data_IF_003624226992
#
_entry.id   IF_003624226992
#
_cell.length_a   1.000
_cell.length_b   1.000
_cell.length_c   1.000
_cell.angle_alpha   90.00
_cell.angle_beta   90.00
_cell.angle_gamma   90.00
#
_symmetry.space_group_name_H-M   'P 1'
#
loop_
_entity.id
_entity.type
_entity.pdbx_description
1 polymer ?
#
# COMPACT_ATOMS: atom_id res chain seq x y z
N UNK A 1 24.56 -65.26 32.31
CA UNK A 1 25.75 -64.12 31.66
C UNK A 1 25.02 -62.86 31.92
N UNK A 2 25.76 -62.33 32.47
CA UNK A 2 25.20 -60.89 33.39
C UNK A 2 25.49 -59.32 32.43
N UNK A 3 24.64 -58.80 32.54
CA UNK A 3 24.42 -57.51 31.71
C UNK A 3 25.30 -56.52 32.32
N UNK A 4 26.32 -55.95 30.93
CA UNK A 4 27.43 -54.79 31.60
C UNK A 4 26.42 -53.39 31.44
N UNK A 5 26.12 -53.11 32.79
CA UNK A 5 25.77 -51.69 33.23
C UNK A 5 26.57 -50.81 32.27
N UNK A 6 26.37 -49.89 31.82
CA UNK A 6 26.37 -49.13 30.88
C UNK A 6 26.56 -47.64 32.11
N UNK A 7 27.65 -47.64 32.55
CA UNK A 7 27.87 -46.13 33.55
C UNK A 7 28.12 -44.89 32.54
N UNK A 8 26.31 -43.87 32.84
CA UNK A 8 26.43 -42.90 31.97
C UNK A 8 27.08 -41.66 32.96
N UNK A 9 27.80 -41.02 32.19
CA UNK A 9 29.18 -40.05 32.74
C UNK A 9 28.29 -38.71 32.82
N UNK A 10 28.07 -38.54 34.34
CA UNK A 10 27.28 -37.57 34.95
C UNK A 10 28.25 -35.85 34.61
N UNK A 11 28.83 -36.07 33.57
CA UNK A 11 29.38 -34.59 33.11
C UNK A 11 28.32 -33.28 33.32
N UNK A 12 28.20 -32.85 34.83
CA UNK A 12 28.13 -31.22 34.87
C UNK A 12 28.73 -30.46 34.15
N UNK A 13 28.26 -29.20 33.47
CA UNK A 13 29.54 -28.57 32.76
C UNK A 13 29.20 -27.44 34.28
N UNK A 14 30.56 -27.01 34.58
CA UNK A 14 31.17 -25.66 35.37
C UNK A 14 30.12 -24.79 35.16
N UNK A 15 29.31 -24.19 36.06
CA UNK A 15 28.47 -22.63 36.05
C UNK A 15 28.78 -21.75 35.06
N UNK A 16 29.96 -21.31 35.12
CA UNK A 16 30.69 -20.53 34.05
C UNK A 16 30.53 -20.25 32.75
N UNK A 17 30.59 -21.88 32.23
CA UNK A 17 30.06 -22.70 30.76
C UNK A 17 28.68 -22.28 30.61
N UNK A 18 27.80 -22.61 31.52
CA UNK A 18 26.02 -22.88 31.44
C UNK A 18 25.61 -21.29 31.27
N UNK A 19 26.30 -20.19 31.92
CA UNK A 19 26.26 -18.73 32.35
C UNK A 19 26.33 -18.12 30.79
N UNK A 20 27.43 -18.81 30.20
CA UNK A 20 28.03 -18.07 28.89
C UNK A 20 27.10 -19.03 27.78
N UNK A 21 26.58 -20.02 27.78
CA UNK A 21 25.78 -20.74 27.14
C UNK A 21 24.22 -19.82 27.10
N UNK A 22 23.82 -19.27 28.15
CA UNK A 22 22.47 -18.97 28.29
C UNK A 22 22.88 -17.56 27.74
N UNK A 23 23.43 -16.84 27.98
CA UNK A 23 23.64 -15.28 27.55
C UNK A 23 23.94 -15.62 26.02
N UNK A 24 24.69 -16.49 25.02
CA UNK A 24 24.24 -16.69 23.83
C UNK A 24 23.21 -17.44 23.77
N UNK A 25 22.57 -18.10 23.85
CA UNK A 25 20.85 -18.03 24.05
C UNK A 25 20.22 -16.41 23.96
N UNK A 26 20.22 -16.18 24.84
CA UNK A 26 19.29 -14.77 24.97
C UNK A 26 19.72 -13.88 24.05
N UNK A 27 20.87 -13.45 23.52
CA UNK A 27 21.42 -12.65 22.25
C UNK A 27 20.92 -13.22 20.81
N UNK A 28 20.90 -14.58 20.88
CA UNK A 28 19.70 -15.01 19.43
C UNK A 28 18.70 -15.24 19.39
N UNK A 29 17.84 -15.46 20.57
CA UNK A 29 16.47 -14.47 20.68
C UNK A 29 16.45 -13.28 20.26
N UNK A 30 17.02 -12.23 21.07
CA UNK A 30 16.92 -10.88 20.67
C UNK A 30 17.04 -10.80 19.23
N UNK A 31 18.08 -11.19 18.51
CA UNK A 31 18.10 -10.73 17.14
C UNK A 31 17.45 -11.70 16.20
N UNK A 32 16.90 -12.80 16.61
CA UNK A 32 15.60 -13.26 15.92
C UNK A 32 14.45 -12.48 16.14
N UNK A 33 14.29 -12.19 17.24
CA UNK A 33 13.04 -10.83 17.36
C UNK A 33 12.96 -9.63 16.99
N UNK A 34 14.51 -8.93 17.04
CA UNK A 34 14.62 -7.69 16.20
C UNK A 34 14.35 -7.74 14.46
N UNK A 35 15.09 -9.17 13.76
CA UNK A 35 15.10 -9.07 12.62
C UNK A 35 13.12 -9.44 12.39
N UNK A 36 12.44 -10.41 13.05
CA UNK A 36 10.33 -10.38 12.66
C UNK A 36 10.65 -9.15 12.59
N UNK A 37 10.61 -8.17 14.09
CA UNK A 37 9.51 -7.15 13.92
C UNK A 37 9.98 -6.04 12.57
N UNK A 38 11.52 -6.21 12.21
CA UNK A 38 11.95 -5.35 10.90
C UNK A 38 11.17 -5.94 9.93
N UNK A 39 10.83 -7.46 10.03
CA UNK A 39 10.29 -7.61 8.68
C UNK A 39 8.67 -7.62 8.37
N UNK A 40 8.36 -7.53 9.96
CA UNK A 40 7.04 -6.69 9.66
C UNK A 40 6.54 -5.79 9.48
N UNK A 41 7.58 -4.79 10.30
CA UNK A 41 7.62 -3.59 9.71
C UNK A 41 7.69 -2.87 8.15
N UNK A 42 8.94 -3.62 7.41
CA UNK A 42 8.70 -3.39 6.20
C UNK A 42 7.39 -4.31 5.47
N UNK A 43 6.73 -5.10 5.52
CA UNK A 43 5.57 -5.61 5.24
C UNK A 43 4.07 -4.12 5.36
N UNK A 44 4.24 -3.59 6.16
CA UNK A 44 3.40 -2.50 6.45
C UNK A 44 3.82 -1.12 5.86
N UNK A 45 4.97 -1.29 5.98
CA UNK A 45 5.46 0.09 4.57
C UNK A 45 5.37 -0.56 3.55
N UNK A 46 5.12 -1.31 2.91
CA UNK A 46 5.44 -2.16 1.76
C UNK A 46 3.35 -1.94 1.00
N UNK A 47 2.72 -2.44 1.88
CA UNK A 47 1.55 -2.16 2.32
C UNK A 47 0.78 -0.85 2.23
N UNK A 48 1.43 -0.13 3.03
CA UNK A 48 1.06 1.60 2.74
C UNK A 48 1.08 2.33 1.30
N UNK A 49 2.56 2.05 0.80
CA UNK A 49 2.91 2.08 -0.50
C UNK A 49 1.70 1.69 -1.24
N UNK A 50 1.61 0.76 -1.64
CA UNK A 50 1.18 0.19 -2.44
C UNK A 50 -0.50 0.86 -2.53
N UNK A 51 -1.24 1.07 -1.30
CA UNK A 51 -2.68 1.72 -1.25
C UNK A 51 -1.98 3.01 -1.15
N UNK A 52 -1.10 3.54 -1.22
CA UNK A 52 -1.06 5.07 -1.93
C UNK A 52 -0.75 5.44 -3.16
N UNK A 53 -0.07 3.87 -3.86
CA UNK A 53 -0.17 4.05 -5.23
C UNK A 53 -1.24 3.78 -6.24
N UNK A 54 -2.28 3.46 -5.30
CA UNK A 54 -3.54 2.63 -6.02
C UNK A 54 -4.25 3.98 -6.06
N UNK A 55 -4.13 4.72 -4.68
CA UNK A 55 -5.08 6.14 -4.30
C UNK A 55 -4.71 6.96 -5.49
N UNK A 56 -3.55 7.20 -6.00
CA UNK A 56 -2.80 8.21 -6.85
C UNK A 56 -2.92 7.95 -7.85
N UNK A 57 -3.16 6.80 -8.43
CA UNK A 57 -3.42 6.14 -9.78
C UNK A 57 -4.78 6.53 -10.20
N UNK A 58 -5.91 5.84 -9.07
CA UNK A 58 -7.57 6.43 -9.41
C UNK A 58 -7.29 8.14 -9.64
N UNK A 59 -6.80 8.80 -8.69
CA UNK A 59 -7.12 9.98 -9.04
C UNK A 59 -6.43 10.32 -10.46
N UNK A 60 -5.53 9.97 -10.37
CA UNK A 60 -4.66 10.64 -12.25
C UNK A 60 -5.69 10.39 -13.36
N UNK A 61 -6.72 9.32 -13.04
CA UNK A 61 -7.06 8.57 -14.01
C UNK A 61 -8.35 9.18 -13.77
N UNK A 62 -8.86 9.74 -12.65
CA UNK A 62 -10.20 10.75 -12.43
C UNK A 62 -9.92 12.12 -13.34
N UNK A 63 -8.70 12.76 -13.04
CA UNK A 63 -8.11 13.68 -13.05
C UNK A 63 -7.82 13.78 -14.82
N UNK A 64 -7.57 13.05 -15.23
CA UNK A 64 -7.46 12.47 -16.77
C UNK A 64 -8.73 12.92 -17.45
N UNK A 65 -10.04 11.85 -16.89
CA UNK A 65 -11.33 11.91 -17.47
C UNK A 65 -12.03 13.06 -17.09
N UNK A 66 -11.87 13.85 -16.50
CA UNK A 66 -12.20 14.96 -16.10
C UNK A 66 -11.88 16.23 -16.81
N UNK A 67 -10.30 15.97 -17.69
CA UNK A 67 -9.72 17.08 -18.44
C UNK A 67 -10.11 16.78 -19.51
N UNK A 68 -10.39 15.40 -20.28
CA UNK A 68 -10.87 15.10 -21.52
C UNK A 68 -12.14 15.48 -21.75
N UNK A 69 -13.03 15.45 -20.40
CA UNK A 69 -14.38 15.80 -20.80
C UNK A 69 -14.47 17.21 -20.88
N UNK A 70 -13.59 18.02 -19.79
CA UNK A 70 -13.57 19.89 -20.07
C UNK A 70 -13.45 19.82 -21.79
N UNK A 71 -12.02 19.40 -22.16
CA UNK A 71 -11.85 19.64 -23.19
C UNK A 71 -12.80 18.91 -24.22
N UNK A 72 -13.78 18.67 -24.56
CA UNK A 72 -14.79 18.06 -25.62
C UNK A 72 -16.37 19.36 -25.24
N UNK A 73 -16.26 19.24 -23.93
CA UNK A 73 -17.33 20.41 -23.45
C UNK A 73 -16.82 21.89 -24.00
N UNK A 74 -15.70 22.19 -23.97
CA UNK A 74 -14.58 22.92 -24.13
C UNK A 74 -14.95 23.40 -26.08
N UNK A 75 -14.46 22.53 -26.78
CA UNK A 75 -14.90 22.13 -28.13
C UNK A 75 -15.98 22.35 -28.63
N UNK A 76 -17.61 21.75 -28.17
CA UNK A 76 -18.65 22.14 -28.63
C UNK A 76 -19.12 23.01 -28.27
N UNK A 77 -18.72 23.54 -27.21
CA UNK A 77 -19.16 25.54 -27.02
C UNK A 77 -18.77 26.26 -27.83
N UNK A 78 -17.52 25.99 -28.52
CA UNK A 78 -16.61 26.95 -29.63
C UNK A 78 -17.36 26.96 -31.19
N UNK A 79 -18.35 26.12 -31.06
CA UNK A 79 -18.52 25.82 -32.42
C UNK A 79 -19.88 26.87 -32.65
N UNK A 80 -19.58 27.29 -34.52
CA UNK A 80 -20.66 28.22 -34.06
C UNK A 80 -21.42 27.98 -35.38
N UNK A 81 -22.31 28.45 -35.48
CA UNK A 81 -23.20 28.12 -37.01
C UNK A 81 -22.49 29.17 -37.96
N UNK A 82 -23.08 28.87 -39.40
CA UNK A 82 -22.24 29.75 -40.53
C UNK A 82 -22.55 31.39 -40.00
N UNK A 83 -23.37 32.14 -39.58
CA UNK A 83 -23.34 33.30 -39.49
C UNK A 83 -22.51 33.52 -37.95
N UNK A 84 -21.89 32.79 -37.40
CA UNK A 84 -20.67 33.29 -36.81
C UNK A 84 -21.36 32.82 -35.20
N UNK A 85 -23.10 32.40 -34.96
CA UNK A 85 -24.07 32.53 -33.59
C UNK A 85 -23.47 30.96 -33.05
N UNK A 86 -23.16 31.47 -31.71
CA UNK A 86 -23.01 29.94 -30.89
C UNK A 86 -24.45 29.25 -31.11
N UNK A 87 -24.17 27.45 -31.25
CA UNK A 87 -24.78 26.28 -31.69
C UNK A 87 -25.28 26.31 -29.92
N UNK A 88 -26.79 26.52 -30.11
CA UNK A 88 -27.56 26.60 -28.58
C UNK A 88 -27.60 25.27 -28.48
N UNK A 89 -27.75 24.35 -29.06
CA UNK A 89 -27.78 22.62 -28.75
C UNK A 89 -26.92 22.34 -27.51
N UNK A 90 -25.62 22.76 -27.73
CA UNK A 90 -24.67 22.72 -27.08
C UNK A 90 -24.47 23.41 -25.36
N UNK A 91 -25.15 24.63 -25.38
CA UNK A 91 -25.55 25.50 -24.71
C UNK A 91 -26.71 24.85 -23.56
N UNK A 92 -27.59 24.45 -24.76
CA UNK A 92 -28.62 23.74 -23.82
C UNK A 92 -27.88 22.77 -22.64
N UNK A 93 -26.97 21.73 -23.32
CA UNK A 93 -26.54 20.46 -22.42
C UNK A 93 -25.69 21.02 -21.74
N UNK A 94 -24.68 21.77 -21.15
CA UNK A 94 -24.32 22.33 -20.72
C UNK A 94 -25.11 23.59 -19.53
N UNK A 95 -25.67 23.51 -20.06
CA UNK A 95 -26.92 24.31 -18.69
C UNK A 95 -27.39 22.96 -17.98
N UNK A 96 -28.14 22.22 -18.91
CA UNK A 96 -28.65 21.05 -18.22
C UNK A 96 -27.39 20.11 -17.12
N UNK A 97 -26.62 20.01 -17.35
CA UNK A 97 -25.29 19.15 -16.88
C UNK A 97 -25.13 19.99 -15.33
N UNK A 98 -25.41 21.63 -15.69
CA UNK A 98 -24.92 22.29 -14.01
C UNK A 98 -26.10 22.40 -13.05
N UNK A 99 -27.51 22.31 -13.72
CA UNK A 99 -28.91 21.90 -13.18
C UNK A 99 -28.66 20.67 -12.26
N UNK A 100 -28.74 19.45 -13.18
CA UNK A 100 -28.64 18.04 -12.99
C UNK A 100 -27.39 17.67 -11.50
N UNK A 101 -26.10 18.58 -11.68
CA UNK A 101 -25.35 18.48 -10.68
C UNK A 101 -25.66 19.32 -9.17
N UNK A 102 -26.29 20.14 -9.67
CA UNK A 102 -27.03 20.75 -8.14
C UNK A 102 -27.82 20.29 -7.81
N UNK A 103 -28.73 19.48 -7.90
CA UNK A 103 -29.56 18.10 -7.65
C UNK A 103 -29.87 17.17 -7.17
N UNK A 104 -28.64 17.01 -6.71
CA UNK A 104 -28.67 15.43 -6.15
C UNK A 104 -27.44 15.82 -4.65
#
# INVERSE_FOLDING_TARGET
MAPQSRSRSTYVPPAWKQQRQKKKQVERWKTALARKSWEEQQREVEAAREEERRAHEERSQAVAAAQRRRAETSAKLKKRTRRGQPVLSNQVDVILQKLGAGSS
#
